data_IF_371222978706
#
_entry.id   IF_371222978706
#
_cell.length_a   1.000
_cell.length_b   1.000
_cell.length_c   1.000
_cell.angle_alpha   90.00
_cell.angle_beta   90.00
_cell.angle_gamma   90.00
#
_symmetry.space_group_name_H-M   'P 1'
#
loop_
_entity.id
_entity.type
_entity.pdbx_description
1 polymer ?
#
# COMPACT_ATOMS: atom_id res chain seq x y z
N UNK A 1 -19.92 12.27 16.75
CA UNK A 1 -19.50 10.98 17.27
C UNK A 1 -18.42 10.08 16.65
N UNK A 2 -17.11 11.21 16.71
CA UNK A 2 -15.99 9.99 15.71
C UNK A 2 -15.06 9.95 16.75
N UNK A 3 -14.92 9.77 18.13
CA UNK A 3 -14.36 10.49 19.25
C UNK A 3 -13.06 9.40 19.48
N UNK A 4 -13.08 8.07 19.15
CA UNK A 4 -12.54 7.13 19.28
C UNK A 4 -13.14 6.15 18.46
N UNK A 5 -11.99 6.01 17.07
CA UNK A 5 -12.14 4.59 16.26
C UNK A 5 -10.56 4.69 16.17
N UNK A 6 -10.01 3.00 16.39
CA UNK A 6 -8.40 2.90 15.42
C UNK A 6 -8.87 2.61 14.36
N UNK A 7 -8.01 3.16 13.42
CA UNK A 7 -7.85 1.88 12.09
C UNK A 7 -6.39 1.59 11.86
N UNK A 8 -6.16 0.30 11.42
CA UNK A 8 -5.23 -0.56 11.50
C UNK A 8 -5.04 -1.12 10.35
N UNK A 9 -4.14 -0.50 9.03
CA UNK A 9 -3.85 -0.60 7.63
C UNK A 9 -2.76 -2.07 7.83
N UNK A 10 -3.05 -2.70 7.04
CA UNK A 10 -2.06 -4.49 7.15
C UNK A 10 -1.63 -4.02 5.55
N UNK A 11 -0.17 -3.37 5.84
CA UNK A 11 0.60 -2.98 4.42
C UNK A 11 1.70 -4.45 3.66
N UNK A 12 1.57 -5.39 4.62
CA UNK A 12 3.01 -6.15 4.76
C UNK A 12 2.83 -6.95 3.42
N UNK A 13 1.67 -6.96 2.03
CA UNK A 13 2.29 -8.09 1.37
C UNK A 13 2.76 -7.98 0.28
N UNK A 14 3.53 -8.68 -0.14
CA UNK A 14 4.95 -8.71 -0.98
C UNK A 14 4.60 -8.17 -2.55
N UNK A 15 3.01 -8.79 -2.93
CA UNK A 15 2.15 -8.46 -4.13
C UNK A 15 3.03 -9.26 -5.45
N UNK A 16 3.60 -10.93 -5.53
CA UNK A 16 3.99 -11.46 -6.32
C UNK A 16 3.76 -11.51 -7.77
N UNK A 17 2.23 -11.42 -8.23
CA UNK A 17 1.63 -11.06 -9.35
C UNK A 17 2.08 -9.64 -9.77
N UNK A 18 2.78 -8.46 -9.45
CA UNK A 18 2.70 -7.57 -9.63
C UNK A 18 4.61 -7.54 -9.89
N UNK A 19 5.12 -8.35 -9.72
CA UNK A 19 6.73 -8.55 -10.39
C UNK A 19 6.91 -7.68 -11.77
N UNK A 20 7.57 -6.90 -11.96
CA UNK A 20 9.04 -6.52 -11.32
C UNK A 20 8.32 -5.27 -10.42
N UNK A 21 7.29 -4.54 -10.44
CA UNK A 21 6.89 -3.41 -9.99
C UNK A 21 7.11 -3.85 -8.10
N UNK A 22 6.94 -4.72 -7.77
CA UNK A 22 7.27 -5.26 -6.00
C UNK A 22 8.40 -5.96 -5.92
N UNK A 23 9.65 -5.93 -6.96
CA UNK A 23 10.72 -6.65 -6.80
C UNK A 23 11.40 -6.17 -5.18
N UNK A 24 11.34 -4.89 -4.93
CA UNK A 24 12.35 -3.93 -4.10
C UNK A 24 10.94 -3.03 -3.35
N UNK A 25 10.02 -2.79 -3.47
CA UNK A 25 9.37 -2.63 -2.47
C UNK A 25 7.94 -3.20 -2.36
N UNK A 26 6.93 -3.50 -1.11
CA UNK A 26 5.82 -3.51 -0.81
C UNK A 26 4.41 -3.55 -2.27
N UNK A 27 3.68 -3.94 -2.20
CA UNK A 27 2.55 -3.95 -2.89
C UNK A 27 1.73 -2.53 -2.43
N UNK A 28 1.56 -2.01 -1.29
CA UNK A 28 0.95 -0.82 -1.30
C UNK A 28 2.06 0.67 -1.34
N UNK A 29 3.32 -0.32 -1.61
CA UNK A 29 4.26 1.77 -1.99
C UNK A 29 4.21 1.49 -3.32
N UNK A 30 3.23 1.13 -4.24
CA UNK A 30 3.43 0.50 -6.05
C UNK A 30 2.76 2.29 -5.56
N UNK A 31 3.57 2.79 -6.83
CA UNK A 31 3.30 4.25 -7.75
C UNK A 31 2.15 4.39 -8.60
N UNK A 32 1.32 5.30 -8.25
CA UNK A 32 0.07 5.23 -9.42
C UNK A 32 -0.23 6.72 -9.09
N UNK A 33 -0.73 7.05 -10.63
CA UNK A 33 -1.75 8.28 -10.82
C UNK A 33 -0.25 9.59 -11.05
N UNK A 34 1.05 9.01 -11.27
CA UNK A 34 2.16 10.04 -11.05
C UNK A 34 2.49 10.77 -9.46
N UNK A 35 1.78 10.48 -8.84
CA UNK A 35 2.01 11.27 -7.67
C UNK A 35 1.74 10.48 -6.25
N UNK A 36 0.54 9.01 -6.42
CA UNK A 36 0.15 8.88 -5.17
C UNK A 36 1.05 7.50 -5.02
N UNK A 37 0.65 6.88 -3.53
CA UNK A 37 1.14 5.01 -4.02
C UNK A 37 -0.39 4.34 -3.55
N UNK A 38 -0.54 3.26 -3.72
CA UNK A 38 -1.92 2.46 -3.19
C UNK A 38 -2.38 2.15 -1.67
N UNK A 39 -1.49 2.44 -0.88
CA UNK A 39 -1.72 3.03 0.67
C UNK A 39 -2.05 4.49 0.75
N UNK A 40 -1.98 5.45 0.04
CA UNK A 40 -2.31 6.30 0.14
C UNK A 40 -3.77 7.08 -0.09
#
# INVERSE_FOLDING_TARGET
MTDKVLGVILGGGQGSRLSPLTQTRSKPAVPIAGKYRLVD
#
